data_IF_471186636340
#
_entry.id   IF_471186636340
#
_cell.length_a   1.000
_cell.length_b   1.000
_cell.length_c   1.000
_cell.angle_alpha   90.00
_cell.angle_beta   90.00
_cell.angle_gamma   90.00
#
_symmetry.space_group_name_H-M   'P 1'
#
loop_
_entity.id
_entity.type
_entity.pdbx_description
1 polymer ?
#
# COMPACT_ATOMS: atom_id res chain seq x y z
N UNK A 1 -13.85 -11.81 1.80
CA UNK A 1 -13.00 -13.00 1.75
C UNK A 1 -11.61 -11.77 2.51
N UNK A 2 -10.97 -12.28 3.74
CA UNK A 2 -9.84 -11.15 4.37
C UNK A 2 -8.34 -11.65 3.80
N UNK A 3 -8.16 -10.88 3.68
CA UNK A 3 -6.60 -10.76 2.86
C UNK A 3 -5.12 -10.20 3.86
N UNK A 4 -4.50 -10.92 4.26
CA UNK A 4 -3.25 -10.33 4.78
C UNK A 4 -2.29 -10.07 4.13
N UNK A 5 -1.71 -8.67 4.42
CA UNK A 5 -1.10 -8.00 3.08
C UNK A 5 0.23 -7.79 3.60
N UNK A 6 1.37 -7.39 3.03
CA UNK A 6 2.76 -6.96 3.53
C UNK A 6 2.54 -6.11 4.98
N UNK A 7 2.03 -5.04 4.17
CA UNK A 7 1.88 -3.72 5.75
C UNK A 7 1.65 -4.39 6.39
N UNK A 8 -0.01 -5.39 6.53
CA UNK A 8 -0.54 -5.60 8.01
C UNK A 8 0.58 -6.75 8.82
N UNK A 9 1.49 -7.62 8.08
CA UNK A 9 2.53 -7.94 8.55
C UNK A 9 3.28 -7.36 9.27
N UNK A 10 3.77 -6.46 8.42
CA UNK A 10 4.71 -5.36 9.13
C UNK A 10 4.53 -4.68 10.66
N UNK A 11 3.35 -4.45 10.54
CA UNK A 11 2.23 -3.67 11.58
C UNK A 11 2.22 -4.99 12.84
N UNK A 12 1.75 -5.76 12.45
CA UNK A 12 2.02 -6.75 13.71
C UNK A 12 3.15 -7.26 14.17
N UNK A 13 4.13 -7.09 13.06
CA UNK A 13 5.68 -7.69 13.72
C UNK A 13 6.37 -6.02 14.51
N UNK A 14 6.12 -5.33 14.08
CA UNK A 14 6.05 -3.68 15.39
C UNK A 14 5.90 -3.73 16.01
N UNK A 15 4.71 -4.50 16.61
CA UNK A 15 4.17 -4.59 17.68
C UNK A 15 4.73 -5.80 18.69
N UNK A 16 4.98 -6.25 18.35
CA UNK A 16 5.74 -7.68 19.00
C UNK A 16 6.30 -8.56 17.59
N UNK A 17 7.60 -8.82 17.27
CA UNK A 17 8.00 -10.05 16.72
C UNK A 17 7.71 -11.16 16.97
N UNK A 18 7.22 -11.84 16.07
CA UNK A 18 7.13 -13.13 16.62
C UNK A 18 8.04 -14.37 14.64
N UNK A 19 8.21 -15.29 15.30
CA UNK A 19 8.35 -16.33 14.52
C UNK A 19 7.64 -17.82 14.36
N UNK A 20 6.68 -17.29 14.18
CA UNK A 20 5.30 -18.24 13.50
C UNK A 20 4.41 -17.48 13.10
N UNK A 21 3.50 -17.24 12.25
CA UNK A 21 2.28 -16.78 11.39
C UNK A 21 1.26 -18.21 11.53
N UNK A 22 0.13 -17.91 11.83
CA UNK A 22 -0.71 -19.09 11.63
C UNK A 22 -1.58 -18.26 10.90
N UNK A 23 -2.41 -19.11 9.57
CA UNK A 23 -3.22 -18.14 8.62
C UNK A 23 -4.83 -19.12 8.83
N UNK A 24 -5.60 -18.10 9.83
CA UNK A 24 -7.06 -18.03 9.67
C UNK A 24 -7.33 -18.76 8.85
N UNK A 25 -8.61 -19.80 9.08
CA UNK A 25 -8.90 -20.67 8.17
C UNK A 25 -9.94 -19.12 7.15
N UNK A 26 -10.32 -19.53 5.40
CA UNK A 26 -10.74 -18.42 4.36
C UNK A 26 -10.06 -17.03 4.43
N UNK A 27 -9.09 -16.72 5.23
CA UNK A 27 -7.77 -15.75 4.64
C UNK A 27 -7.30 -16.31 3.73
N UNK A 28 -6.57 -15.29 2.76
CA UNK A 28 -5.56 -15.21 1.85
C UNK A 28 -4.36 -14.56 2.17
N UNK A 29 -2.66 -14.45 1.51
CA UNK A 29 -2.05 -14.01 2.17
C UNK A 29 -1.28 -13.64 0.90
N UNK A 30 -1.05 -12.10 0.73
CA UNK A 30 -0.35 -11.66 -0.74
C UNK A 30 0.66 -11.45 -0.77
N UNK A 31 1.29 -12.05 -2.22
CA UNK A 31 2.91 -12.19 -2.50
C UNK A 31 3.82 -11.31 -1.78
N UNK A 32 3.65 -9.82 -1.54
CA UNK A 32 4.39 -9.09 -0.50
C UNK A 32 4.15 -9.74 0.98
N UNK A 33 3.56 -10.20 1.28
CA UNK A 33 3.32 -10.88 2.76
C UNK A 33 4.05 -12.39 2.71
N UNK A 34 3.97 -13.09 2.19
CA UNK A 34 4.56 -14.15 2.29
C UNK A 34 6.09 -13.93 1.91
N UNK A 35 6.80 -12.74 0.91
CA UNK A 35 7.91 -12.09 0.88
C UNK A 35 8.61 -12.20 2.52
N UNK A 36 7.81 -11.09 2.98
CA UNK A 36 8.20 -10.05 4.35
C UNK A 36 8.50 -11.48 5.09
N UNK A 37 7.39 -13.07 5.18
CA UNK A 37 7.82 -13.96 6.33
C UNK A 37 9.10 -14.02 5.13
N UNK A 38 8.90 -14.73 4.60
CA UNK A 38 10.46 -15.20 3.64
C UNK A 38 11.78 -14.39 4.65
N UNK A 39 11.95 -13.55 4.44
CA UNK A 39 12.60 -11.83 4.90
C UNK A 39 12.86 -12.34 6.09
N UNK A 40 11.98 -12.15 7.05
CA UNK A 40 11.60 -12.33 8.59
C UNK A 40 11.80 -13.46 8.81
N UNK A 41 12.00 -14.92 8.78
CA UNK A 41 12.58 -15.85 8.83
C UNK A 41 11.28 -16.44 9.80
N UNK A 42 10.10 -15.82 9.37
CA UNK A 42 8.77 -16.07 9.60
C UNK A 42 7.99 -17.80 9.26
N UNK A 43 7.65 -18.59 10.55
CA UNK A 43 7.05 -19.88 9.94
C UNK A 43 5.73 -19.64 9.32
N UNK A 44 5.14 -19.61 8.33
CA UNK A 44 3.73 -19.94 8.15
C UNK A 44 3.56 -21.57 8.19
N UNK A 45 2.56 -21.16 8.82
CA UNK A 45 1.72 -22.35 9.27
C UNK A 45 -0.06 -21.98 9.20
N UNK A 46 0.07 -23.03 8.45
CA UNK A 46 -1.63 -22.96 7.65
C UNK A 46 -2.33 -24.17 8.54
N UNK A 47 -3.64 -23.65 8.93
CA UNK A 47 -4.39 -24.78 9.66
C UNK A 47 -5.12 -25.29 8.28
N UNK A 48 -5.02 -26.54 8.40
CA UNK A 48 -4.92 -27.44 7.48
C UNK A 48 -6.69 -27.68 7.81
N UNK A 49 -7.12 -27.29 6.46
CA UNK A 49 -8.17 -28.26 6.16
C UNK A 49 -7.73 -28.92 5.47
N UNK A 50 -8.69 -30.22 6.58
CA UNK A 50 -8.68 -31.94 6.28
C UNK A 50 -8.97 -31.74 4.94
N UNK A 51 -8.26 -32.91 3.79
CA UNK A 51 -9.00 -33.06 2.66
C UNK A 51 -9.67 -33.76 3.01
N UNK A 52 -10.72 -34.34 3.29
CA UNK A 52 -11.70 -35.28 3.24
C UNK A 52 -11.73 -35.60 1.84
N UNK A 53 -11.58 -36.94 1.52
CA UNK A 53 -12.04 -36.99 -0.09
C UNK A 53 -13.34 -37.85 0.28
N UNK A 54 -14.07 -37.35 -0.96
CA UNK A 54 -15.31 -37.53 -0.90
C UNK A 54 -15.44 -37.34 -2.47
N UNK A 55 -15.27 -38.13 -3.58
CA UNK A 55 -15.20 -38.29 -4.75
C UNK A 55 -16.77 -38.17 -4.97
N UNK A 56 -17.34 -37.47 -5.75
CA UNK A 56 -18.72 -36.94 -6.58
C UNK A 56 -18.68 -36.14 -7.49
N UNK A 57 -18.51 -36.61 -9.04
CA UNK A 57 -18.85 -36.17 -10.07
C UNK A 57 -18.95 -34.98 -10.38
N UNK A 58 -17.93 -34.45 -11.72
CA UNK A 58 -18.25 -33.33 -12.62
C UNK A 58 -19.88 -33.00 -12.94
N UNK A 59 -20.40 -32.36 -12.60
CA UNK A 59 -21.51 -31.74 -13.24
C UNK A 59 -21.37 -30.12 -13.16
N UNK A 60 -21.06 -29.45 -14.55
CA UNK A 60 -20.13 -27.95 -14.43
C UNK A 60 -21.35 -27.19 -13.54
N UNK A 61 -20.31 -26.45 -12.92
CA UNK A 61 -20.59 -25.56 -12.07
C UNK A 61 -20.40 -24.24 -12.65
N UNK A 62 -21.07 -23.71 -13.09
CA UNK A 62 -21.65 -22.42 -13.95
C UNK A 62 -21.23 -21.40 -13.32
N UNK A 63 -19.76 -20.46 -13.46
CA UNK A 63 -19.61 -19.37 -12.55
C UNK A 63 -20.63 -18.52 -12.11
N UNK A 64 -20.60 -18.38 -11.30
CA UNK A 64 -21.23 -16.92 -10.86
C UNK A 64 -21.37 -15.90 -11.30
N UNK A 65 -21.46 -15.47 -12.62
CA UNK A 65 -21.40 -14.59 -13.78
C UNK A 65 -22.04 -12.75 -12.90
N UNK A 66 -21.32 -12.33 -13.12
CA UNK A 66 -21.48 -10.52 -13.59
C UNK A 66 -22.11 -9.71 -12.28
N UNK A 67 -22.34 -9.94 -10.75
CA UNK A 67 -22.54 -8.38 -9.78
C UNK A 67 -21.37 -7.86 -9.57
N UNK A 68 -20.51 -8.66 -8.46
CA UNK A 68 -19.51 -7.52 -7.92
C UNK A 68 -18.18 -7.37 -8.58
N UNK A 69 -17.91 -7.36 -9.97
CA UNK A 69 -16.82 -7.32 -10.92
C UNK A 69 -17.14 -5.70 -10.71
N UNK A 70 -18.34 -5.12 -11.15
CA UNK A 70 -18.92 -3.64 -11.13
C UNK A 70 -18.58 -2.94 -10.25
N UNK A 71 -19.08 -3.42 -9.01
CA UNK A 71 -19.19 -2.52 -7.49
C UNK A 71 -17.20 -2.42 -6.89
N UNK A 72 -17.16 -3.17 -7.15
CA UNK A 72 -15.68 -3.55 -6.30
C UNK A 72 -14.60 -2.53 -7.58
N UNK A 73 -14.51 -2.54 -8.59
CA UNK A 73 -14.12 -1.51 -9.28
C UNK A 73 -14.39 -0.53 -9.00
N UNK A 74 -15.57 -0.08 -8.81
CA UNK A 74 -16.29 1.50 -8.43
C UNK A 74 -16.03 1.82 -7.01
N UNK A 75 -15.49 0.88 -5.91
CA UNK A 75 -15.45 1.05 -4.77
C UNK A 75 -13.72 1.44 -4.76
N UNK A 76 -13.15 0.96 -5.93
CA UNK A 76 -11.26 0.82 -6.46
C UNK A 76 -11.14 2.38 -6.49
N UNK A 77 -12.21 2.63 -7.72
CA UNK A 77 -11.97 4.03 -8.63
C UNK A 77 -12.48 5.49 -7.39
N UNK A 78 -13.70 5.03 -6.56
CA UNK A 78 -13.99 6.37 -5.56
C UNK A 78 -12.74 6.51 -4.67
N UNK A 79 -12.03 5.44 -4.70
CA UNK A 79 -10.92 5.25 -3.39
C UNK A 79 -9.91 6.24 -4.35
N UNK A 80 -9.29 5.64 -5.41
CA UNK A 80 -8.13 6.66 -5.89
C UNK A 80 -8.52 8.54 -6.11
N UNK A 81 -9.80 8.43 -6.18
CA UNK A 81 -10.36 9.58 -6.36
C UNK A 81 -10.02 10.26 -4.97
N UNK A 82 -10.61 9.51 -4.11
CA UNK A 82 -10.63 10.53 -2.71
C UNK A 82 -9.32 10.79 -2.33
N UNK A 83 -8.46 9.56 -3.20
CA UNK A 83 -6.44 9.67 -2.67
C UNK A 83 -5.92 11.20 -3.64
N UNK A 84 -6.68 11.38 -4.30
CA UNK A 84 -6.34 11.96 -5.64
C UNK A 84 -6.59 13.77 -4.73
N UNK A 85 -8.01 13.80 -4.33
CA UNK A 85 -8.72 14.77 -3.77
C UNK A 85 -7.54 15.67 -2.56
N UNK A 86 -7.62 14.28 -1.73
CA UNK A 86 -6.41 14.49 -0.50
C UNK A 86 -5.49 15.26 -0.70
N UNK A 87 -4.63 14.74 -2.07
CA UNK A 87 -3.49 15.26 -1.90
C UNK A 87 -3.24 16.10 -2.47
N UNK A 88 -4.46 16.98 -3.83
CA UNK A 88 -4.38 18.54 -3.90
C UNK A 88 -4.86 18.93 -2.21
N UNK A 89 -5.61 18.98 -1.98
CA UNK A 89 -5.73 19.53 -0.40
C UNK A 89 -5.22 19.88 0.08
N UNK A 90 -4.13 18.64 0.35
CA UNK A 90 -2.77 18.64 1.54
C UNK A 90 -1.77 19.58 1.08
N UNK A 91 -1.23 19.14 -0.03
CA UNK A 91 -0.78 20.58 -1.20
C UNK A 91 -1.22 21.73 -0.92
N UNK A 92 -2.28 22.37 -0.99
CA UNK A 92 -2.43 23.29 -0.81
C UNK A 92 -2.45 24.02 0.69
N UNK A 93 -2.82 23.09 1.33
CA UNK A 93 -3.00 23.69 2.94
C UNK A 93 -1.36 23.91 3.51
N UNK A 94 -0.34 22.85 2.63
CA UNK A 94 0.76 23.15 2.88
C UNK A 94 1.31 24.34 2.30
N UNK A 95 1.19 25.04 1.07
CA UNK A 95 1.48 26.03 0.38
C UNK A 95 1.02 27.14 0.96
N UNK A 96 -0.13 27.22 1.65
CA UNK A 96 -0.60 28.28 2.41
C UNK A 96 0.25 28.62 3.70
N UNK A 97 0.92 27.80 4.30
CA UNK A 97 1.59 27.47 5.30
C UNK A 97 2.98 28.40 5.05
N UNK A 98 2.76 28.41 3.72
CA UNK A 98 4.87 28.86 3.40
C UNK A 98 5.63 27.89 3.25
N UNK A 99 5.37 26.96 2.93
CA UNK A 99 6.25 25.44 2.54
C UNK A 99 6.49 25.31 1.02
N UNK A 100 6.83 25.93 0.15
CA UNK A 100 6.53 25.84 -1.22
C UNK A 100 7.30 24.79 -2.09
N UNK A 101 8.45 23.97 -1.01
CA UNK A 101 9.11 22.80 -1.39
C UNK A 101 8.41 21.63 -1.24
N UNK A 102 8.01 21.99 0.01
CA UNK A 102 6.96 20.23 0.33
C UNK A 102 5.85 20.75 -0.55
N UNK A 103 5.48 21.63 -0.68
CA UNK A 103 3.78 21.53 -1.75
C UNK A 103 4.50 21.08 -3.26
N UNK A 104 5.11 21.60 -3.71
CA UNK A 104 5.80 20.84 -4.85
C UNK A 104 6.52 19.50 -4.72
N UNK A 105 6.92 18.21 -3.37
CA UNK A 105 7.43 17.52 -3.55
C UNK A 105 5.94 16.54 -3.57
N UNK A 106 4.84 17.16 -2.47
CA UNK A 106 3.38 16.86 -2.69
C UNK A 106 2.78 16.27 -4.20
N UNK A 107 2.66 17.26 -4.85
CA UNK A 107 2.39 17.81 -6.35
C UNK A 107 3.13 16.98 -7.22
N UNK A 108 4.01 16.26 -6.68
CA UNK A 108 4.85 15.64 -8.06
C UNK A 108 4.18 14.06 -6.93
N UNK A 109 4.15 13.81 -5.59
CA UNK A 109 3.22 12.88 -5.18
C UNK A 109 1.91 12.54 -6.11
N UNK A 110 1.41 13.38 -6.07
CA UNK A 110 0.23 13.58 -7.00
C UNK A 110 0.07 13.22 -8.33
N UNK A 111 0.95 14.03 -9.14
CA UNK A 111 1.29 13.18 -10.47
C UNK A 111 1.59 11.81 -10.71
N UNK A 112 2.26 11.45 -9.68
CA UNK A 112 2.71 9.66 -9.99
C UNK A 112 1.72 8.83 -9.29
N UNK A 113 0.78 9.49 -8.64
CA UNK A 113 -0.64 8.42 -8.09
C UNK A 113 -1.30 8.47 -9.42
N UNK A 114 -1.51 9.75 -10.12
CA UNK A 114 -2.54 9.91 -11.40
C UNK A 114 -1.84 8.98 -12.37
N UNK A 115 -0.71 8.91 -12.90
CA UNK A 115 -0.60 8.01 -13.42
C UNK A 115 -0.63 6.41 -13.47
N UNK A 116 -0.60 5.78 -11.87
CA UNK A 116 -0.99 4.53 -11.61
C UNK A 116 -2.85 5.15 -11.30
N UNK A 117 -3.52 5.49 -11.23
CA UNK A 117 -5.07 5.64 -11.64
C UNK A 117 -5.12 5.53 -12.84
N UNK A 118 -4.65 6.18 -13.85
CA UNK A 118 -4.73 6.23 -15.30
C UNK A 118 -4.48 5.02 -15.86
N UNK A 119 -3.56 3.76 -15.44
CA UNK A 119 -2.68 2.68 -15.93
C UNK A 119 -3.73 1.77 -15.33
N UNK A 120 -4.64 1.73 -13.95
CA UNK A 120 -5.68 1.17 -13.86
C UNK A 120 -6.93 1.43 -15.06
N UNK A 121 -7.38 2.86 -15.02
CA UNK A 121 -8.46 3.47 -15.71
C UNK A 121 -8.36 2.74 -16.73
N UNK A 122 -7.39 2.35 -17.30
CA UNK A 122 -6.82 2.36 -18.77
C UNK A 122 -6.42 0.78 -19.36
N UNK A 123 -6.40 0.00 -18.07
CA UNK A 123 -5.88 -1.35 -18.23
C UNK A 123 -4.58 -1.54 -18.84
N UNK A 124 -3.64 -0.05 -18.69
CA UNK A 124 -2.07 -0.86 -19.15
C UNK A 124 -0.89 -0.68 -18.05
N UNK A 125 0.01 -1.07 -18.37
CA UNK A 125 1.08 -1.16 -17.24
C UNK A 125 1.19 0.68 -16.83
N UNK A 126 1.40 0.47 -15.94
CA UNK A 126 2.21 2.08 -15.05
C UNK A 126 3.38 2.53 -15.59
N UNK A 127 3.64 3.71 -15.45
CA UNK A 127 4.84 4.40 -15.86
C UNK A 127 5.83 3.87 -14.75
N UNK A 128 7.27 4.03 -15.37
CA UNK A 128 8.47 4.07 -14.55
C UNK A 128 8.38 5.55 -13.83
N UNK A 129 8.82 6.22 -12.85
CA UNK A 129 9.13 7.44 -12.52
C UNK A 129 10.10 7.46 -11.61
N UNK A 130 10.73 8.32 -11.59
CA UNK A 130 11.76 8.94 -10.38
C UNK A 130 10.88 9.95 -9.19
N UNK A 131 11.41 9.73 -8.63
CA UNK A 131 11.64 10.88 -7.59
C UNK A 131 12.87 11.34 -6.69
N UNK A 132 13.31 12.87 -6.75
CA UNK A 132 14.59 13.22 -6.43
C UNK A 132 15.79 12.91 -7.52
N UNK A 133 15.22 12.23 -7.89
CA UNK A 133 16.25 11.58 -9.27
C UNK A 133 16.15 10.26 -9.00
N UNK A 134 15.94 9.12 -7.96
CA UNK A 134 16.20 8.63 -7.62
C UNK A 134 15.04 7.25 -8.47
N UNK A 135 16.46 6.17 -9.10
CA UNK A 135 14.94 5.25 -9.28
C UNK A 135 14.33 4.31 -8.73
N UNK A 136 13.23 3.54 -9.23
CA UNK A 136 12.28 3.53 -8.07
C UNK A 136 12.71 2.02 -6.96
N UNK A 137 13.97 1.35 -7.45
CA UNK A 137 14.86 0.36 -6.71
C UNK A 137 15.43 1.06 -5.53
N UNK A 138 15.94 2.17 -5.96
CA UNK A 138 16.74 3.44 -5.10
C UNK A 138 16.17 3.64 -3.79
N UNK A 139 14.84 4.63 -4.36
CA UNK A 139 13.75 4.28 -3.42
C UNK A 139 13.01 3.13 -2.45
N UNK A 140 12.80 1.82 -3.04
CA UNK A 140 12.49 0.44 -2.23
C UNK A 140 14.05 0.67 -1.13
N UNK A 141 15.22 0.36 -1.74
CA UNK A 141 16.17 0.72 -0.63
C UNK A 141 16.30 1.39 0.70
N UNK A 142 16.29 3.01 -0.05
CA UNK A 142 16.06 3.69 1.14
C UNK A 142 15.56 3.79 2.03
N UNK A 143 14.08 3.75 1.75
CA UNK A 143 13.19 3.36 2.31
C UNK A 143 12.96 2.33 3.20
N UNK A 144 13.76 1.02 2.77
CA UNK A 144 13.70 0.12 4.11
C UNK A 144 13.78 0.62 5.29
N UNK A 145 12.85 -0.28 5.91
CA UNK A 145 12.84 0.20 7.45
C UNK A 145 12.62 1.51 7.69
N UNK A 146 12.29 2.54 7.07
CA UNK A 146 12.10 3.93 8.10
C UNK A 146 10.18 4.00 8.18
N UNK A 147 9.91 2.96 8.29
CA UNK A 147 8.43 2.84 8.39
C UNK A 147 8.33 3.17 10.34
N UNK A 148 9.45 2.27 10.98
CA UNK A 148 9.64 2.26 11.82
C UNK A 148 9.52 3.51 12.87
N UNK A 149 10.42 4.16 11.64
CA UNK A 149 10.49 5.70 12.11
C UNK A 149 10.01 6.77 12.38
N UNK A 150 8.57 6.17 11.18
CA UNK A 150 7.55 7.65 11.49
C UNK A 150 6.22 6.95 11.99
N UNK A 151 6.28 7.09 13.30
CA UNK A 151 4.98 6.95 14.29
C UNK A 151 4.47 7.88 14.45
N UNK A 152 3.43 8.76 13.98
CA UNK A 152 2.95 9.62 14.20
C UNK A 152 1.91 9.19 15.63
N UNK A 153 2.41 10.00 16.78
CA UNK A 153 1.02 10.04 17.73
C UNK A 153 1.24 11.41 18.19
N UNK A 154 0.48 11.81 19.47
CA UNK A 154 0.26 12.73 19.97
C UNK A 154 1.30 13.72 19.89
N UNK A 155 2.19 13.76 20.34
CA UNK A 155 3.93 14.36 20.43
C UNK A 155 3.95 14.94 19.17
N UNK A 156 3.47 14.96 18.24
CA UNK A 156 4.17 15.41 16.89
C UNK A 156 2.55 16.66 16.58
N UNK A 157 1.78 17.15 16.87
CA UNK A 157 0.91 17.81 17.24
C UNK A 157 1.54 19.11 17.61
N UNK A 158 2.41 19.34 18.60
CA UNK A 158 3.13 20.02 19.25
C UNK A 158 4.27 20.99 18.29
N UNK A 159 4.76 19.86 17.12
CA UNK A 159 5.90 20.54 16.50
C UNK A 159 5.28 21.92 15.52
N UNK A 160 6.41 22.18 15.82
CA UNK A 160 6.07 23.43 14.64
C UNK A 160 5.39 23.50 13.31
N UNK A 161 5.82 22.66 12.43
CA UNK A 161 5.41 21.56 11.37
C UNK A 161 4.28 20.55 11.84
N UNK A 162 3.61 20.35 12.88
CA UNK A 162 2.63 19.40 13.27
C UNK A 162 1.72 19.39 12.46
N UNK A 163 1.77 20.18 11.63
CA UNK A 163 -0.33 19.95 11.15
C UNK A 163 0.54 19.37 9.56
N UNK A 164 1.71 20.11 9.53
CA UNK A 164 1.99 19.62 8.12
C UNK A 164 2.29 17.88 7.96
N UNK A 165 2.74 17.33 9.26
CA UNK A 165 3.35 15.77 9.32
C UNK A 165 1.99 15.20 9.48
N UNK A 166 0.90 15.70 10.19
CA UNK A 166 -0.63 15.32 10.30
C UNK A 166 -1.09 14.89 8.93
N UNK A 167 -1.13 15.97 8.07
CA UNK A 167 -1.73 15.83 6.98
C UNK A 167 -0.93 15.34 5.89
N UNK A 168 0.64 14.67 6.67
CA UNK A 168 0.90 13.71 5.21
C UNK A 168 0.64 12.17 5.94
N UNK A 169 0.50 12.33 7.08
CA UNK A 169 0.09 11.05 7.83
C UNK A 169 -1.54 10.71 6.83
N UNK A 170 -2.23 11.88 7.18
CA UNK A 170 -3.53 11.52 6.58
C UNK A 170 -3.72 10.78 5.11
N UNK A 171 -2.60 11.15 4.10
CA UNK A 171 -2.78 10.78 3.17
C UNK A 171 -1.72 9.71 2.73
N UNK A 172 -0.83 9.52 3.87
CA UNK A 172 -0.24 7.91 4.23
C UNK A 172 -1.56 7.13 4.16
N UNK A 173 -1.82 6.98 5.67
CA UNK A 173 -3.73 6.69 5.44
C UNK A 173 -4.58 5.85 4.65
N UNK A 174 -4.68 7.08 4.08
CA UNK A 174 -5.87 6.61 2.43
C UNK A 174 -5.11 5.91 1.63
N UNK A 175 -3.61 5.97 1.34
CA UNK A 175 -2.74 5.34 0.40
C UNK A 175 -3.41 4.11 0.64
N UNK A 176 -3.10 3.71 1.95
CA UNK A 176 -3.21 2.40 2.55
C UNK A 176 -4.55 1.83 2.59
N UNK A 177 -5.18 2.32 1.98
CA UNK A 177 -6.40 1.72 1.59
C UNK A 177 -6.83 1.63 0.34
N UNK A 178 -5.83 1.66 -0.74
CA UNK A 178 -5.69 1.00 -2.09
C UNK A 178 -5.49 -0.36 -2.26
N UNK A 179 -4.32 -0.88 -1.62
CA UNK A 179 -4.19 -2.22 -1.47
C UNK A 179 -4.90 -3.14 -1.60
N UNK A 180 -6.05 -3.29 -0.26
CA UNK A 180 -7.37 -3.91 0.26
C UNK A 180 -8.00 -3.93 -1.36
N UNK A 181 -8.00 -2.99 -1.84
CA UNK A 181 -8.89 -2.31 -3.09
C UNK A 181 -8.99 -2.92 -4.44
N UNK A 182 -7.54 -2.83 -4.64
CA UNK A 182 -6.62 -3.54 -5.59
C UNK A 182 -7.20 -4.82 -5.80
N UNK A 183 -6.77 -5.47 -4.39
CA UNK A 183 -6.92 -7.40 -4.10
C UNK A 183 -8.31 -7.50 -4.39
N UNK A 184 -9.32 -6.82 -3.90
CA UNK A 184 -10.76 -6.96 -4.43
C UNK A 184 -11.26 -6.97 -5.53
N UNK A 185 -10.69 -6.17 -6.40
CA UNK A 185 -10.80 -6.18 -8.03
C UNK A 185 -10.03 -7.52 -8.50
N UNK A 186 -8.76 -7.77 -8.18
CA UNK A 186 -7.83 -8.41 -8.99
C UNK A 186 -7.33 -9.52 -8.56
N UNK A 187 -7.60 -10.02 -7.83
CA UNK A 187 -7.54 -11.22 -7.33
C UNK A 187 -7.62 -12.46 -8.16
N UNK A 188 -6.66 -13.20 -8.39
CA UNK A 188 -7.11 -14.73 -9.11
C UNK A 188 -6.71 -15.60 -7.97
N UNK A 189 -7.91 -16.38 -7.85
CA UNK A 189 -8.14 -17.60 -7.05
C UNK A 189 -7.21 -18.41 -7.28
N UNK A 190 -6.98 -18.96 -8.81
CA UNK A 190 -6.74 -20.12 -9.10
C UNK A 190 -4.63 -20.16 -8.88
N UNK A 191 -4.53 -19.01 -9.30
CA UNK A 191 -3.10 -18.81 -9.20
C UNK A 191 -2.64 -17.99 -8.16
N UNK A 192 -3.45 -17.52 -6.60
CA UNK A 192 -3.45 -17.05 -5.32
C UNK A 192 -2.35 -15.73 -5.68
N UNK A 193 -2.46 -14.93 -6.71
CA UNK A 193 -2.07 -13.68 -7.08
C UNK A 193 -2.74 -12.25 -7.04
N UNK A 194 -2.51 -11.28 -6.89
CA UNK A 194 -2.71 -10.22 -7.30
C UNK A 194 -2.70 -10.42 -8.94
N UNK A 195 -2.94 -10.20 -10.12
CA UNK A 195 -2.65 -10.06 -11.74
C UNK A 195 -2.11 -8.46 -11.89
N UNK A 196 -2.82 -7.59 -10.79
CA UNK A 196 -2.31 -6.11 -11.44
C UNK A 196 -1.31 -5.62 -9.85
N UNK A 197 -0.20 -6.97 -9.65
CA UNK A 197 0.80 -6.66 -8.65
C UNK A 197 1.38 -5.24 -9.09
N UNK A 198 1.63 -5.12 -10.36
CA UNK A 198 2.13 -3.82 -10.93
C UNK A 198 1.72 -2.69 -10.03
N UNK A 199 0.23 -2.44 -9.95
CA UNK A 199 -0.34 -1.20 -9.53
C UNK A 199 -0.29 -1.55 -7.54
N UNK A 200 -0.07 -2.70 -7.08
CA UNK A 200 0.22 -2.66 -6.04
C UNK A 200 1.58 -1.85 -5.30
N UNK A 201 2.87 -2.53 -6.27
CA UNK A 201 3.91 -2.24 -6.24
C UNK A 201 4.04 -0.56 -6.43
N UNK A 202 3.44 0.02 -7.25
CA UNK A 202 3.42 1.48 -7.16
C UNK A 202 3.11 2.27 -6.06
N UNK A 203 1.69 1.88 -5.58
CA UNK A 203 1.09 2.56 -4.42
C UNK A 203 2.57 2.16 -3.67
N UNK A 204 2.69 1.02 -2.57
CA UNK A 204 3.92 1.25 -2.27
C UNK A 204 5.17 1.77 -2.29
N UNK A 205 5.42 2.11 -3.45
CA UNK A 205 6.21 3.10 -3.71
C UNK A 205 6.43 4.74 -3.50
N UNK A 206 5.29 4.92 -3.95
CA UNK A 206 4.46 6.34 -3.20
C UNK A 206 4.13 6.36 -1.60
N UNK A 207 3.61 4.93 -0.98
CA UNK A 207 3.76 5.28 0.48
C UNK A 207 5.34 5.56 0.85
N UNK A 208 6.35 4.44 0.55
CA UNK A 208 7.97 4.72 1.03
C UNK A 208 8.11 6.19 0.34
N UNK A 209 7.65 6.95 -0.59
CA UNK A 209 8.25 8.22 -0.25
C UNK A 209 7.70 9.45 0.26
N UNK A 210 6.79 8.92 0.29
CA UNK A 210 5.74 9.97 1.40
C UNK A 210 6.31 9.64 2.92
N UNK A 211 7.00 8.49 3.33
CA UNK A 211 7.39 7.88 4.47
C UNK A 211 8.80 8.66 4.90
N UNK A 212 9.45 9.01 3.62
CA UNK A 212 10.83 9.62 3.27
C UNK A 212 10.24 11.11 3.87
N UNK A 213 9.50 12.33 3.17
CA UNK A 213 9.49 13.12 3.18
C UNK A 213 8.45 13.37 4.88
N UNK A 214 8.02 12.50 5.19
CA UNK A 214 7.61 12.80 6.67
C UNK A 214 9.11 12.61 7.43
N UNK A 215 9.81 11.93 7.10
CA UNK A 215 11.34 11.65 8.02
C UNK A 215 12.32 12.41 8.03
N UNK A 216 12.54 13.30 6.67
CA UNK A 216 12.98 14.74 6.35
C UNK A 216 12.56 15.34 7.28
N UNK A 217 11.44 16.05 7.18
CA UNK A 217 10.60 16.94 8.19
C UNK A 217 10.84 16.80 9.86
N UNK A 218 10.43 15.24 10.21
CA UNK A 218 11.45 14.88 11.89
C UNK A 218 12.78 15.49 11.66
N UNK A 219 13.04 15.62 11.51
CA UNK A 219 14.83 16.17 11.18
C UNK A 219 15.61 15.17 11.09
N UNK A 220 14.92 13.95 10.17
CA UNK A 220 16.16 12.48 9.88
C UNK A 220 16.68 13.35 8.84
N UNK A 221 18.30 13.21 8.66
CA UNK A 221 19.23 13.39 8.12
C UNK A 221 19.11 13.08 6.87
N UNK A 222 18.77 13.26 5.68
CA UNK A 222 19.45 12.56 4.41
C UNK A 222 21.17 12.66 4.68
N UNK A 223 21.21 11.86 4.59
CA UNK A 223 23.12 10.92 3.79
C UNK A 223 22.68 11.87 2.69
N UNK A 224 23.56 13.27 2.17
CA UNK A 224 23.55 13.70 1.44
C UNK A 224 25.14 12.46 0.80
N UNK A 225 25.25 11.38 0.48
CA UNK A 225 26.40 11.16 -0.44
C UNK A 225 25.48 10.59 -1.40
#
# INVERSE_FOLDING_TARGET
MKFITEMELRELYKREPFTTFALEPNTRITPGARQFLVDKRVTLVQAQQKQTAAKKNKAGREKPVTGSTNWCTEKLRRKMDYVESLLLLVGLEIWRAGDAGLAEEVMALLKYFRSVRNAEKEQKAPDTVQFWGWTEDEIKKRADDMEKHVDINESHYRLANGKEIILLNHVRAALREVEPALLEVYWDDDKQICVRQDLIDKVNLIINILCMIMWKRLGGNHGKD
#
